data_IF_733675152876
#
_entry.id   IF_733675152876
#
_cell.length_a   1.000
_cell.length_b   1.000
_cell.length_c   1.000
_cell.angle_alpha   90.00
_cell.angle_beta   90.00
_cell.angle_gamma   90.00
#
_symmetry.space_group_name_H-M   'P 1'
#
loop_
_entity.id
_entity.type
_entity.pdbx_description
1 polymer ?
#
# COMPACT_ATOMS: atom_id res chain seq x y z
N UNK A 1 -7.94 5.73 -1.80
CA UNK A 1 -6.98 4.86 -2.23
C UNK A 1 -6.72 5.95 -3.59
N UNK A 2 -5.32 5.61 -4.10
CA UNK A 2 -4.76 6.27 -5.28
C UNK A 2 -3.59 5.50 -5.58
N UNK A 3 -2.96 5.83 -6.95
CA UNK A 3 -1.81 5.68 -7.13
C UNK A 3 -0.97 6.40 -7.89
N UNK A 4 0.26 6.59 -7.97
CA UNK A 4 1.51 7.37 -8.38
C UNK A 4 1.76 6.88 -9.37
N UNK A 5 1.60 7.61 -10.37
CA UNK A 5 2.48 7.10 -11.63
C UNK A 5 2.98 8.26 -12.42
N UNK A 6 4.45 7.84 -13.50
CA UNK A 6 5.40 8.64 -13.68
C UNK A 6 5.30 7.61 -15.14
N UNK A 7 5.19 8.49 -16.13
CA UNK A 7 5.43 7.65 -18.00
C UNK A 7 4.72 6.54 -18.03
N UNK A 8 3.37 6.64 -17.58
CA UNK A 8 2.67 5.82 -17.86
C UNK A 8 2.67 4.35 -17.07
N UNK A 9 3.75 4.52 -16.17
CA UNK A 9 4.54 3.33 -14.97
C UNK A 9 3.42 3.61 -13.29
N UNK A 10 3.08 2.49 -12.69
CA UNK A 10 2.97 2.79 -11.57
C UNK A 10 3.96 2.40 -10.81
N UNK A 11 4.32 3.49 -9.77
CA UNK A 11 5.69 3.54 -8.62
C UNK A 11 4.39 3.57 -7.69
N UNK A 12 3.93 3.96 -7.10
CA UNK A 12 3.02 3.61 -5.65
C UNK A 12 1.88 3.36 -5.71
N UNK A 13 0.98 1.95 -5.32
CA UNK A 13 0.11 1.88 -5.02
C UNK A 13 -0.62 1.65 -2.95
N UNK A 14 -1.68 2.78 -3.09
CA UNK A 14 -2.08 2.68 -1.71
C UNK A 14 -3.22 2.18 -1.62
N UNK A 15 -3.84 1.47 -0.79
CA UNK A 15 -5.19 1.89 -0.86
C UNK A 15 -5.12 2.02 0.96
N UNK A 16 -6.27 3.00 1.04
CA UNK A 16 -6.61 3.43 2.77
C UNK A 16 -7.81 2.58 3.38
N UNK A 17 -7.61 2.25 4.79
CA UNK A 17 -8.98 1.60 5.46
C UNK A 17 -8.50 2.60 6.72
N UNK A 18 -9.75 2.91 7.42
CA UNK A 18 -9.96 3.47 8.40
C UNK A 18 -9.37 2.21 9.87
N UNK A 19 -9.49 0.73 9.93
CA UNK A 19 -8.84 0.42 10.92
C UNK A 19 -8.00 -0.64 10.44
N UNK A 20 -7.80 -1.55 11.13
CA UNK A 20 -7.17 -2.51 10.73
C UNK A 20 -7.97 -3.63 9.62
N UNK A 21 -7.30 -4.08 8.69
CA UNK A 21 -8.21 -4.41 7.74
C UNK A 21 -7.02 -5.64 6.78
N UNK A 22 -7.82 -6.90 6.46
CA UNK A 22 -6.96 -7.89 5.76
C UNK A 22 -6.57 -7.22 3.91
N UNK A 23 -6.05 -7.15 3.76
CA UNK A 23 -5.31 -6.49 2.28
C UNK A 23 -6.38 -7.17 1.24
N UNK A 24 -7.14 -6.15 0.56
CA UNK A 24 -8.43 -6.87 -0.72
C UNK A 24 -7.18 -6.83 -1.67
N UNK A 25 -8.46 -8.02 -2.06
CA UNK A 25 -8.16 -8.43 -3.81
C UNK A 25 -7.61 -7.76 -4.70
N UNK A 26 -8.29 -6.48 -4.39
CA UNK A 26 -7.77 -5.50 -5.65
C UNK A 26 -5.69 -4.84 -5.49
N UNK A 27 -5.71 -4.76 -4.25
CA UNK A 27 -4.52 -4.21 -4.35
C UNK A 27 -3.73 -5.74 -4.54
N UNK A 28 -3.83 -6.63 -4.39
CA UNK A 28 -2.80 -7.96 -4.42
C UNK A 28 -2.62 -8.27 -5.78
N UNK A 29 -3.70 -7.94 -6.39
CA UNK A 29 -4.22 -7.88 -8.51
C UNK A 29 -2.96 -7.19 -8.52
N UNK A 30 -2.70 -5.62 -8.25
CA UNK A 30 -2.15 -4.60 -8.45
C UNK A 30 -0.78 -5.30 -8.50
N UNK A 31 -0.30 -5.45 -7.25
CA UNK A 31 1.13 -5.79 -6.75
C UNK A 31 1.88 -6.92 -7.68
N UNK A 32 0.51 -8.00 -8.11
CA UNK A 32 1.27 -8.99 -8.99
C UNK A 32 1.03 -8.87 -10.68
N UNK A 33 0.62 -7.67 -10.68
CA UNK A 33 0.40 -7.14 -12.15
C UNK A 33 1.78 -6.18 -12.28
N UNK A 34 1.95 -5.52 -11.17
CA UNK A 34 2.82 -4.27 -11.22
C UNK A 34 3.99 -4.38 -10.31
N UNK A 35 4.95 -5.76 -10.32
CA UNK A 35 5.98 -5.75 -9.31
C UNK A 35 6.90 -4.69 -8.46
N UNK A 36 7.04 -4.44 -9.45
CA UNK A 36 8.52 -3.69 -8.93
C UNK A 36 7.34 -1.85 -8.60
N UNK A 37 5.96 -2.04 -8.40
CA UNK A 37 5.20 -1.05 -7.53
C UNK A 37 5.61 -1.47 -6.23
N UNK A 38 5.73 -0.13 -5.52
CA UNK A 38 5.30 -0.44 -4.14
C UNK A 38 4.02 -0.47 -3.98
N UNK A 39 3.49 -1.42 -2.87
CA UNK A 39 2.33 -1.14 -2.73
C UNK A 39 2.18 -1.06 -1.06
N UNK A 40 1.23 -0.51 -0.69
CA UNK A 40 0.82 0.02 0.82
C UNK A 40 -0.70 0.11 1.16
N UNK A 41 -0.85 -1.06 2.30
CA UNK A 41 -2.22 -0.78 2.30
C UNK A 41 -2.28 -0.03 4.33
N UNK A 42 -2.40 0.86 3.76
CA UNK A 42 -2.43 2.02 5.12
C UNK A 42 -3.63 2.26 6.06
N UNK A 43 -3.45 2.43 7.33
CA UNK A 43 -4.89 2.40 8.32
C UNK A 43 -4.51 4.19 8.73
N UNK A 44 -5.80 4.55 9.18
CA UNK A 44 -6.05 5.33 10.05
C UNK A 44 -5.90 5.60 11.29
N UNK A 45 -6.92 4.51 12.02
CA UNK A 45 -6.71 4.03 13.53
C UNK A 45 -6.43 2.66 13.65
N UNK A 46 -5.78 1.77 13.03
CA UNK A 46 -5.38 0.73 12.54
C UNK A 46 -4.12 0.71 13.14
N UNK A 47 -3.60 -0.50 13.78
CA UNK A 47 -2.11 -0.37 14.29
C UNK A 47 -1.09 -1.82 13.96
N UNK A 48 -1.52 -2.39 12.97
CA UNK A 48 -0.57 -3.22 12.15
C UNK A 48 0.12 -3.31 11.52
N UNK A 49 1.26 -3.69 11.69
CA UNK A 49 3.00 -2.34 10.89
C UNK A 49 3.29 -4.13 10.71
N UNK A 50 3.53 -4.94 8.82
CA UNK A 50 4.18 -5.82 8.86
C UNK A 50 4.12 -5.46 7.30
N UNK A 51 5.05 -6.93 6.59
CA UNK A 51 5.21 -7.25 5.20
C UNK A 51 4.95 -8.24 4.96
N UNK A 52 3.52 -8.33 3.39
CA UNK A 52 3.31 -9.54 3.41
C UNK A 52 4.47 -10.46 2.43
N UNK A 53 4.19 -11.83 2.21
CA UNK A 53 4.97 -12.31 1.36
C UNK A 53 4.80 -12.03 0.28
N UNK A 54 3.50 -11.40 -0.21
CA UNK A 54 3.53 -10.59 -1.75
C UNK A 54 3.96 -9.55 -2.19
N UNK A 55 4.71 -8.75 -1.13
CA UNK A 55 5.54 -7.50 -0.83
C UNK A 55 4.33 -6.41 -0.60
N UNK A 56 3.39 -6.58 0.04
CA UNK A 56 2.57 -5.77 0.42
C UNK A 56 3.16 -5.06 1.58
N UNK A 57 3.33 -3.70 1.81
CA UNK A 57 3.76 -3.19 3.11
C UNK A 57 2.39 -2.58 3.91
N UNK A 58 1.74 -3.17 4.91
CA UNK A 58 0.76 -2.48 5.86
C UNK A 58 1.26 -1.77 6.96
N UNK A 59 1.18 -0.56 7.27
CA UNK A 59 1.17 0.00 8.15
C UNK A 59 0.12 0.98 8.47
N UNK A 60 0.16 1.82 10.06
CA UNK A 60 -0.39 3.05 10.03
C UNK A 60 0.00 3.93 9.18
N UNK A 61 -1.02 4.42 8.72
CA UNK A 61 -1.00 5.74 7.75
C UNK A 61 0.41 7.03 7.74
N UNK A 62 0.79 7.36 8.95
CA UNK A 62 2.05 7.59 9.15
C UNK A 62 3.45 6.88 8.82
N UNK A 63 3.41 6.11 8.89
CA UNK A 63 4.55 5.57 8.18
C UNK A 63 4.99 5.97 6.59
N UNK A 64 3.82 5.78 5.95
CA UNK A 64 4.14 5.75 4.86
C UNK A 64 4.19 7.49 4.40
N UNK A 65 3.61 8.55 5.16
CA UNK A 65 4.33 9.71 5.17
C UNK A 65 5.22 10.65 5.50
N UNK A 66 5.98 9.87 6.41
CA UNK A 66 6.94 10.49 7.22
C UNK A 66 8.44 9.70 5.84
N UNK A 67 8.05 9.04 5.17
CA UNK A 67 9.11 8.58 3.62
C UNK A 67 8.79 9.94 2.52
N UNK A 68 7.40 10.71 2.45
CA UNK A 68 7.53 11.40 1.62
C UNK A 68 7.92 12.72 1.92
N UNK A 69 8.56 13.06 2.74
CA UNK A 69 9.47 14.49 3.46
C UNK A 69 11.00 14.18 3.05
#
# INVERSE_FOLDING_TARGET
DFVVVEGRRPHLLVECKWADADVDRGLRYLKARFPEAEAWQVSGAGSKDYLTPEGIRVSPALALLDRLI
#
